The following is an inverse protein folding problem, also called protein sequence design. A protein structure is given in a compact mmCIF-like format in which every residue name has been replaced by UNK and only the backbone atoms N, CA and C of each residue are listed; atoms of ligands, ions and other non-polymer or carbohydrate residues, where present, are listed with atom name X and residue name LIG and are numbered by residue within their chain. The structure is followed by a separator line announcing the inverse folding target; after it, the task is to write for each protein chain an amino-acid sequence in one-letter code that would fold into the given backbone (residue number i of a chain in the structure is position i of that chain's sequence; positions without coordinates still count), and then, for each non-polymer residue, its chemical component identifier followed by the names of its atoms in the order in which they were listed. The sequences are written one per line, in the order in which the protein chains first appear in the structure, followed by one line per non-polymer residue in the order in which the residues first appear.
data_IF_651534846693
#
_entry.id   IF_651534846693
#
_cell.length_a   1.000
_cell.length_b   1.000
_cell.length_c   1.000
_cell.angle_alpha   90.00
_cell.angle_beta   90.00
_cell.angle_gamma   90.00
#
_symmetry.space_group_name_H-M   'P 1'
#
loop_
_entity.id
_entity.type
_entity.pdbx_description
1 polymer ?
#
# COMPACT_ATOMS: atom_id res chain seq x y z
N UNK A 1 -33.95 4.88 25.13
CA UNK A 1 -32.65 5.61 24.80
C UNK A 1 -32.30 5.57 23.04
N UNK A 2 -33.15 5.98 22.51
CA UNK A 2 -32.71 6.12 20.69
C UNK A 2 -31.34 6.59 20.92
N UNK A 3 -30.57 6.09 20.19
CA UNK A 3 -29.06 6.49 19.89
C UNK A 3 -28.81 7.72 18.96
N UNK A 4 -29.12 9.25 19.41
CA UNK A 4 -29.44 10.32 18.16
C UNK A 4 -27.87 9.94 17.55
N UNK A 5 -26.89 8.72 17.58
CA UNK A 5 -25.88 9.12 16.74
C UNK A 5 -26.05 7.98 15.30
N UNK A 6 -27.23 7.29 15.49
CA UNK A 6 -28.31 6.64 14.14
C UNK A 6 -29.04 7.13 13.04
N UNK A 7 -29.24 8.49 13.41
CA UNK A 7 -30.01 9.16 12.54
C UNK A 7 -29.59 10.61 11.79
N UNK A 8 -28.10 10.38 11.94
CA UNK A 8 -27.43 11.59 11.36
C UNK A 8 -26.99 11.06 10.17
N UNK A 9 -26.83 11.29 8.50
CA UNK A 9 -26.26 10.33 7.78
C UNK A 9 -24.95 11.38 7.51
N UNK A 10 -24.52 10.44 6.46
CA UNK A 10 -22.32 10.73 6.93
C UNK A 10 -22.55 11.77 5.70
N UNK A 11 -23.47 12.39 5.35
CA UNK A 11 -23.10 13.84 4.39
C UNK A 11 -23.62 14.21 5.21
N UNK A 12 -24.47 14.68 6.35
CA UNK A 12 -24.64 15.17 7.19
C UNK A 12 -23.33 16.11 8.16
N UNK A 13 -22.86 14.37 8.47
CA UNK A 13 -21.70 14.44 9.61
C UNK A 13 -20.39 15.64 8.91
N UNK A 14 -20.20 14.87 7.55
CA UNK A 14 -18.92 15.49 7.15
C UNK A 14 -19.54 16.99 6.83
N UNK A 15 -20.51 17.63 6.55
CA UNK A 15 -21.23 18.86 6.21
C UNK A 15 -21.02 19.98 7.87
N UNK A 16 -21.38 18.89 9.10
CA UNK A 16 -21.02 19.91 10.25
C UNK A 16 -20.01 19.61 10.73
N UNK A 17 -19.24 18.67 10.22
CA UNK A 17 -17.52 18.62 10.88
C UNK A 17 -16.88 19.89 10.11
N UNK A 18 -17.14 20.26 8.39
CA UNK A 18 -16.59 21.18 7.85
C UNK A 18 -17.09 22.55 8.68
N UNK A 19 -18.25 22.84 8.81
CA UNK A 19 -18.40 23.92 9.04
C UNK A 19 -17.59 24.47 10.98
N UNK A 20 -17.72 23.49 11.77
CA UNK A 20 -17.06 23.33 13.01
C UNK A 20 -15.60 23.91 12.54
N UNK A 21 -15.28 23.04 11.84
CA UNK A 21 -13.87 23.10 11.57
C UNK A 21 -13.14 24.41 10.82
N UNK A 22 -14.25 24.87 10.20
CA UNK A 22 -13.85 26.28 9.54
C UNK A 22 -14.24 27.24 10.94
N UNK A 23 -14.87 27.08 11.80
CA UNK A 23 -15.21 28.50 12.34
C UNK A 23 -13.99 28.26 13.71
N UNK A 24 -13.81 27.05 13.78
CA UNK A 24 -12.67 27.03 14.73
C UNK A 24 -11.18 27.50 14.27
N UNK A 25 -11.07 27.15 13.13
CA UNK A 25 -10.01 27.82 12.35
C UNK A 25 -10.22 29.34 11.92
N UNK A 26 -11.22 29.73 12.02
CA UNK A 26 -11.50 31.25 12.08
C UNK A 26 -11.06 31.75 13.49
N UNK A 27 -11.43 31.45 14.37
CA UNK A 27 -11.49 31.72 15.80
C UNK A 27 -10.12 31.44 16.53
N UNK A 28 -9.28 30.73 16.15
CA UNK A 28 -7.84 30.04 16.51
C UNK A 28 -6.63 30.92 15.40
N UNK A 29 -7.19 31.74 14.55
CA UNK A 29 -6.29 32.35 13.56
C UNK A 29 -6.50 33.82 14.00
N UNK A 30 -7.40 34.33 14.78
CA UNK A 30 -7.41 35.64 15.79
C UNK A 30 -6.83 35.73 17.14
N UNK A 31 -7.17 34.61 17.76
CA UNK A 31 -7.00 34.39 19.44
C UNK A 31 -5.21 33.99 19.61
N UNK A 32 -5.08 32.95 18.83
CA UNK A 32 -3.94 32.03 19.01
C UNK A 32 -3.32 31.83 18.09
N UNK A 33 -2.26 32.20 17.49
CA UNK A 33 -1.29 31.75 16.40
C UNK A 33 -0.74 30.28 16.29
N UNK A 34 -0.66 30.03 17.67
CA UNK A 34 0.50 28.58 18.08
C UNK A 34 -0.74 27.47 17.59
N UNK A 35 -1.87 27.94 18.12
CA UNK A 35 -3.03 26.68 18.58
C UNK A 35 -3.27 26.79 16.96
N UNK A 36 -3.49 27.49 15.96
CA UNK A 36 -4.04 27.48 15.16
C UNK A 36 -2.95 26.70 14.03
N UNK A 37 -1.62 27.04 13.84
CA UNK A 37 -0.95 26.46 13.70
C UNK A 37 -0.50 24.62 13.76
N UNK A 38 -1.00 24.28 15.30
CA UNK A 38 -1.37 23.00 15.79
C UNK A 38 -2.78 22.75 15.19
N UNK A 39 -3.78 23.34 14.66
CA UNK A 39 -4.99 22.33 14.15
C UNK A 39 -4.43 22.58 12.66
N UNK A 40 -4.16 23.51 11.81
CA UNK A 40 -4.02 23.09 10.39
C UNK A 40 -2.88 21.89 10.33
N UNK A 41 -1.99 21.45 10.96
CA UNK A 41 -1.46 20.47 10.93
C UNK A 41 -1.81 19.24 11.34
N UNK A 42 -3.19 19.38 12.43
CA UNK A 42 -3.96 17.83 12.74
C UNK A 42 -4.64 18.20 11.57
N UNK A 43 -5.73 19.13 11.23
CA UNK A 43 -6.59 18.99 9.98
C UNK A 43 -6.24 18.59 8.73
N UNK A 44 -5.11 18.61 8.09
CA UNK A 44 -3.52 18.74 7.55
C UNK A 44 -3.64 17.18 7.29
N UNK A 45 -3.23 16.50 8.43
CA UNK A 45 -2.97 14.98 8.76
C UNK A 45 -3.81 13.97 8.81
N UNK A 46 -5.69 14.68 9.41
CA UNK A 46 -6.59 13.94 9.35
C UNK A 46 -7.02 13.94 7.75
N UNK A 47 -6.98 14.90 7.06
CA UNK A 47 -7.72 14.95 5.50
C UNK A 47 -6.47 13.88 4.42
N UNK A 48 -5.34 13.91 4.58
CA UNK A 48 -4.97 13.16 4.35
C UNK A 48 -4.80 12.06 4.42
N UNK A 49 -4.56 11.39 6.03
CA UNK A 49 -5.12 10.17 6.37
C UNK A 49 -6.62 9.39 5.63
N UNK A 50 -7.80 10.45 5.60
CA UNK A 50 -8.88 9.68 5.43
C UNK A 50 -8.48 9.23 3.61
N UNK A 51 -7.67 10.55 2.97
CA UNK A 51 -7.51 10.33 1.48
C UNK A 51 -6.68 8.86 1.47
N UNK A 52 -5.82 8.91 2.20
CA UNK A 52 -5.30 7.53 1.86
C UNK A 52 -5.65 6.32 2.40
N UNK A 53 -7.34 6.34 2.82
CA UNK A 53 -7.73 5.34 3.09
C UNK A 53 -8.84 5.10 2.20
N UNK A 54 -9.63 6.13 1.81
CA UNK A 54 -10.36 6.17 0.71
C UNK A 54 -9.76 5.73 -0.97
N UNK A 55 -8.63 5.94 -0.88
CA UNK A 55 -7.83 6.04 -2.55
C UNK A 55 -6.72 4.98 -2.57
N UNK A 56 -6.31 4.39 -1.43
CA UNK A 56 -5.24 3.36 -1.43
C UNK A 56 -5.88 2.16 -0.87
N UNK A 57 -6.01 2.45 0.63
CA UNK A 57 -6.48 0.88 1.54
C UNK A 57 -8.46 0.40 1.21
N UNK A 58 -9.00 1.09 1.01
CA UNK A 58 -10.37 0.91 0.50
C UNK A 58 -10.55 -0.45 -0.86
N UNK A 59 -9.73 0.39 -1.71
CA UNK A 59 -9.39 -0.28 -2.76
C UNK A 59 -9.09 -1.83 -2.99
N UNK A 60 -7.98 -1.87 -2.14
CA UNK A 60 -7.13 -2.77 -1.61
C UNK A 60 -8.15 -4.13 -0.70
N UNK A 61 -8.38 -3.66 -0.14
CA UNK A 61 -9.39 -4.20 1.05
C UNK A 61 -10.67 -5.21 0.47
N UNK A 62 -10.93 -4.36 -0.25
CA UNK A 62 -12.54 -4.71 -1.38
C UNK A 62 -11.94 -5.71 -2.40
N UNK A 63 -10.73 -6.26 -2.62
CA UNK A 63 -9.97 -7.27 -3.04
C UNK A 63 -10.24 -8.68 -2.49
N UNK A 64 -11.14 -9.79 -2.58
CA UNK A 64 -11.42 -10.36 -1.61
C UNK A 64 -10.28 -11.78 -1.72
N UNK A 65 -9.67 -11.75 -3.15
CA UNK A 65 -8.31 -12.29 -3.63
C UNK A 65 -6.72 -11.87 -3.30
N UNK A 66 -6.20 -12.89 -2.60
CA UNK A 66 -4.47 -12.23 -2.21
C UNK A 66 -3.75 -12.24 -3.22
N UNK A 67 -4.34 -12.83 -4.25
CA UNK A 67 -3.41 -12.96 -5.69
C UNK A 67 -3.50 -12.04 -6.71
N UNK A 68 -5.39 -11.45 -6.73
CA UNK A 68 -5.86 -9.85 -6.81
C UNK A 68 -5.18 -8.52 -6.55
N UNK A 69 -4.54 -8.90 -4.98
CA UNK A 69 -4.07 -7.49 -4.39
C UNK A 69 -2.41 -8.05 -5.07
N UNK A 70 -1.70 -8.68 -4.94
CA UNK A 70 -0.66 -8.63 -5.60
C UNK A 70 -0.42 -8.06 -7.29
N UNK A 71 -1.36 -8.97 -7.70
CA UNK A 71 -1.53 -8.16 -9.14
C UNK A 71 -2.03 -7.00 -9.06
N UNK A 72 -2.80 -5.92 -8.31
CA UNK A 72 -2.70 -4.93 -8.08
C UNK A 72 -1.86 -3.85 -7.77
N UNK A 73 -0.92 -4.18 -6.65
CA UNK A 73 0.20 -3.96 -6.38
C UNK A 73 0.96 -3.86 -7.20
N UNK A 74 1.65 -4.70 -8.41
CA UNK A 74 2.34 -4.75 -9.40
C UNK A 74 1.73 -4.49 -10.90
N UNK A 75 0.90 -3.45 -10.97
CA UNK A 75 0.98 -2.81 -12.22
C UNK A 75 2.21 -2.27 -12.32
N UNK A 76 2.92 -2.65 -13.71
CA UNK A 76 3.65 -1.22 -14.36
C UNK A 76 3.60 -0.34 -14.52
N UNK A 77 2.76 0.36 -13.71
CA UNK A 77 2.59 1.91 -13.78
C UNK A 77 2.59 2.45 -12.71
N UNK A 78 2.65 3.99 -12.38
CA UNK A 78 3.09 4.76 -11.57
C UNK A 78 1.60 4.16 -10.39
N UNK A 79 0.85 4.25 -10.44
CA UNK A 79 0.13 3.95 -9.61
C UNK A 79 -0.12 2.60 -8.92
N UNK A 80 0.93 1.71 -9.43
CA UNK A 80 1.06 0.52 -8.08
C UNK A 80 2.10 0.77 -7.59
N UNK A 81 3.25 1.90 -7.82
CA UNK A 81 3.93 2.45 -6.71
C UNK A 81 3.57 3.20 -5.74
N UNK A 82 2.47 4.23 -5.98
CA UNK A 82 1.56 4.84 -5.08
C UNK A 82 1.31 3.97 -4.31
N UNK A 83 0.31 2.56 -4.53
CA UNK A 83 -0.29 1.83 -3.50
C UNK A 83 0.97 1.28 -2.47
N UNK A 84 1.56 0.87 -3.11
CA UNK A 84 2.90 0.23 -2.18
C UNK A 84 3.46 1.23 -1.35
N UNK A 85 3.72 2.68 -1.53
CA UNK A 85 4.41 3.40 -0.64
C UNK A 85 2.74 4.00 0.24
N UNK A 86 1.69 4.05 -0.04
CA UNK A 86 0.34 4.20 0.67
C UNK A 86 0.06 3.06 2.26
N UNK A 87 0.49 1.94 1.65
CA UNK A 87 0.69 0.59 2.29
C UNK A 87 1.83 1.19 3.23
N UNK A 88 2.96 0.86 2.89
CA UNK A 88 4.21 1.33 3.86
C UNK A 88 3.90 2.43 4.66
N UNK A 89 3.04 3.61 4.33
CA UNK A 89 2.89 4.72 5.42
C UNK A 89 1.81 4.09 6.40
N UNK A 90 0.80 3.53 5.99
CA UNK A 90 -0.18 3.04 7.06
C UNK A 90 -0.13 1.70 7.15
N UNK A 91 0.92 0.89 7.44
CA UNK A 91 1.57 -0.22 8.56
C UNK A 91 1.90 -0.36 8.97
N UNK A 92 2.32 -0.96 10.09
CA UNK A 92 4.07 -0.85 11.06
C UNK A 92 4.74 -1.51 10.02
N UNK A 93 6.00 -1.59 10.73
CA UNK A 93 6.90 -2.34 9.94
C UNK A 93 6.77 -3.67 9.76
N UNK A 94 6.71 -3.89 10.72
CA UNK A 94 6.60 -5.72 10.99
C UNK A 94 5.12 -5.89 9.88
N UNK A 95 4.00 -5.39 10.20
CA UNK A 95 3.08 -5.64 8.95
C UNK A 95 3.35 -5.33 7.64
N UNK A 96 4.15 -4.24 7.50
CA UNK A 96 4.61 -4.27 5.82
C UNK A 96 5.71 -4.79 5.31
N UNK A 97 6.47 -5.78 6.35
CA UNK A 97 7.57 -7.33 6.02
C UNK A 97 6.91 -7.67 5.59
N UNK A 98 5.73 -8.11 5.79
CA UNK A 98 4.73 -9.45 5.30
C UNK A 98 4.30 -9.20 3.41
N UNK A 99 3.83 -8.14 3.87
CA UNK A 99 3.86 -8.18 2.80
C UNK A 99 4.87 -7.93 1.20
N UNK A 100 6.17 -7.66 2.25
CA UNK A 100 7.02 -7.58 1.08
C UNK A 100 7.41 -9.10 0.95
N UNK A 101 7.56 -10.17 1.89
CA UNK A 101 7.74 -11.23 1.62
C UNK A 101 6.85 -11.99 0.82
N UNK A 102 5.14 -11.48 0.88
CA UNK A 102 4.60 -12.49 0.11
C UNK A 102 4.88 -11.84 -1.24
N UNK A 103 4.86 -10.79 -1.75
CA UNK A 103 5.47 -10.16 -2.80
C UNK A 103 6.87 -10.75 -3.23
N UNK A 104 7.73 -10.91 -2.80
CA UNK A 104 9.13 -12.13 -3.06
C UNK A 104 8.43 -13.48 -3.94
N UNK A 105 7.67 -14.28 -2.40
CA UNK A 105 6.79 -15.75 -3.07
C UNK A 105 6.31 -15.35 -4.44
N UNK A 106 5.27 -14.37 -4.65
CA UNK A 106 4.65 -14.43 -5.88
C UNK A 106 5.57 -13.99 -6.81
N UNK A 107 6.35 -13.22 -7.13
CA UNK A 107 7.69 -13.07 -7.80
C UNK A 107 8.02 -14.24 -8.27
N UNK A 108 8.40 -15.21 -7.69
CA UNK A 108 8.94 -16.69 -7.86
C UNK A 108 8.43 -17.96 -8.10
N UNK A 109 6.91 -17.56 -7.94
CA UNK A 109 5.89 -18.70 -8.18
C UNK A 109 6.02 -19.02 -9.32
N UNK A 110 6.08 -20.52 -9.52
CA UNK A 110 5.99 -20.93 -10.99
C UNK A 110 4.53 -21.35 -11.22
N UNK A 111 3.70 -20.89 -11.97
CA UNK A 111 2.41 -21.08 -12.17
C UNK A 111 2.52 -22.70 -13.10
N UNK A 112 2.14 -23.70 -12.29
CA UNK A 112 1.97 -24.81 -13.10
C UNK A 112 1.79 -24.94 -14.58
N UNK A 113 2.44 -25.60 -14.91
CA UNK A 113 2.23 -25.73 -17.01
C UNK A 113 0.74 -26.90 -16.88
N UNK A 114 0.10 -26.88 -17.85
CA UNK A 114 -0.86 -27.95 -18.15
C UNK A 114 -0.11 -29.12 -18.66
N UNK A 115 -0.51 -30.39 -18.38
CA UNK A 115 0.33 -31.30 -18.36
C UNK A 115 1.35 -32.11 -17.28
N UNK A 116 1.59 -31.59 -16.20
CA UNK A 116 2.66 -31.84 -14.93
C UNK A 116 1.63 -32.17 -14.06
N UNK A 117 1.78 -33.37 -13.44
CA UNK A 117 1.43 -34.05 -12.66
C UNK A 117 1.91 -33.88 -11.31
N UNK A 118 1.84 -32.44 -11.02
CA UNK A 118 2.62 -31.88 -9.23
C UNK A 118 1.20 -32.54 -8.62
N UNK A 119 1.52 -32.83 -7.63
CA UNK A 119 0.60 -33.13 -6.14
C UNK A 119 0.13 -31.42 -5.98
N UNK A 120 -1.20 -31.05 -5.45
CA UNK A 120 -1.04 -29.35 -5.75
C UNK A 120 -1.12 -28.57 -4.37
N UNK A 121 -0.56 -29.39 -3.73
CA UNK A 121 0.23 -28.73 -2.36
C UNK A 121 2.14 -28.37 -2.15
N UNK A 122 2.33 -29.45 -3.29
CA UNK A 122 3.82 -29.53 -4.11
C UNK A 122 4.71 -27.76 -4.55
N UNK A 123 3.10 -27.33 -5.97
CA UNK A 123 3.54 -26.67 -6.85
C UNK A 123 3.20 -25.07 -6.43
N UNK A 124 2.52 -25.06 -5.37
CA UNK A 124 2.23 -23.90 -4.02
C UNK A 124 3.38 -23.60 -3.90
N UNK A 125 4.45 -24.38 -3.49
CA UNK A 125 5.80 -23.92 -3.12
C UNK A 125 6.73 -23.82 -3.58
N UNK A 126 6.93 -24.28 -5.16
CA UNK A 126 8.29 -24.29 -5.86
C UNK A 126 8.71 -22.48 -6.05
N UNK A 127 9.67 -21.91 -5.80
CA UNK A 127 9.78 -20.77 -6.03
C UNK A 127 11.15 -21.01 -7.22
N UNK A 128 11.23 -20.65 -8.39
CA UNK A 128 11.66 -20.25 -9.39
C UNK A 128 12.39 -18.69 -9.69
N UNK A 129 14.17 -18.99 -9.55
CA UNK A 129 14.79 -17.87 -9.70
C UNK A 129 14.68 -16.75 -10.87
N UNK A 130 14.75 -17.83 -11.99
CA UNK A 130 14.71 -17.20 -13.32
C UNK A 130 13.31 -16.22 -13.39
N UNK A 131 12.08 -17.33 -12.81
CA UNK A 131 10.89 -16.79 -13.23
C UNK A 131 10.59 -15.43 -11.74
N UNK A 132 11.38 -15.45 -11.23
CA UNK A 132 11.57 -14.53 -10.17
C UNK A 132 12.07 -13.10 -10.68
N UNK A 133 13.29 -13.68 -11.22
CA UNK A 133 14.04 -11.88 -12.31
C UNK A 133 13.28 -11.78 -13.22
N UNK A 134 12.40 -12.54 -14.20
CA UNK A 134 11.82 -12.16 -15.14
C UNK A 134 10.57 -10.84 -14.93
N UNK A 135 9.94 -11.36 -13.52
CA UNK A 135 8.93 -10.74 -12.69
C UNK A 135 9.18 -9.47 -12.08
N UNK A 136 10.87 -9.59 -11.32
CA UNK A 136 10.92 -8.18 -10.90
C UNK A 136 11.38 -7.52 -11.77
N UNK A 137 11.86 -8.04 -13.41
CA UNK A 137 12.18 -6.90 -14.23
C UNK A 137 11.01 -5.58 -14.20
N UNK A 138 9.72 -6.46 -15.03
CA UNK A 138 8.71 -6.02 -14.75
C UNK A 138 8.25 -4.68 -13.69
N UNK A 139 8.70 -4.54 -12.62
CA UNK A 139 8.04 -4.27 -11.55
C UNK A 139 9.02 -2.35 -12.21
N UNK A 140 8.10 -1.68 -11.29
CA UNK A 140 8.54 -0.11 -12.06
C UNK A 140 9.51 0.40 -10.88
N UNK A 141 10.51 0.65 -10.91
CA UNK A 141 11.77 1.29 -10.27
C UNK A 141 11.16 1.80 -8.74
N UNK A 142 10.89 2.75 -8.74
CA UNK A 142 9.78 3.41 -7.60
C UNK A 142 9.23 2.51 -6.85
N UNK A 143 8.30 1.53 -7.23
CA UNK A 143 8.02 0.25 -6.27
C UNK A 143 9.13 0.03 -5.50
N UNK A 144 10.23 -0.85 -6.71
CA UNK A 144 10.85 -1.89 -6.16
C UNK A 144 11.91 -0.52 -4.79
N UNK A 145 12.17 0.79 -5.17
CA UNK A 145 12.36 1.71 -3.74
C UNK A 145 11.45 1.92 -2.42
N UNK A 146 10.20 1.70 -3.07
CA UNK A 146 9.22 1.55 -2.26
C UNK A 146 9.18 -0.18 -1.23
N UNK A 147 9.12 -0.78 -1.51
CA UNK A 147 9.49 -1.67 -1.03
C UNK A 147 10.46 -2.52 -0.43
N UNK A 148 11.89 -1.87 -0.93
CA UNK A 148 12.89 -2.22 -0.24
C UNK A 148 13.88 -1.05 0.09
N UNK A 149 13.12 0.01 0.43
CA UNK A 149 14.05 1.29 1.26
C UNK A 149 14.30 0.84 2.47
N UNK A 150 14.14 -0.08 2.84
CA UNK A 150 15.04 -0.48 4.39
C UNK A 150 16.19 -0.45 3.99
N UNK A 151 17.42 -0.07 5.19
CA UNK A 151 18.70 -0.85 4.96
C UNK A 151 19.12 -2.26 4.84
N UNK A 152 18.09 -2.95 5.51
CA UNK A 152 18.10 -4.46 5.19
C UNK A 152 17.76 -5.04 4.02
N UNK A 153 17.28 -4.41 2.80
CA UNK A 153 16.65 -4.66 1.67
C UNK A 153 17.51 -3.89 0.45
N UNK A 154 18.41 -3.55 1.16
CA UNK A 154 19.05 -2.07 -0.20
C UNK A 154 20.26 -3.11 -0.66
N UNK A 155 20.95 -4.21 -0.18
CA UNK A 155 21.86 -4.86 -0.66
C UNK A 155 21.57 -5.93 -1.50
N UNK A 156 19.85 -6.62 -0.84
CA UNK A 156 19.43 -7.69 -1.56
C UNK A 156 18.94 -6.78 -2.80
N UNK A 157 18.07 -5.53 -2.79
CA UNK A 157 18.25 -4.91 -3.93
C UNK A 157 19.06 -5.03 -5.48
N UNK A 158 20.67 -4.85 -5.01
CA UNK A 158 21.50 -4.33 -5.97
C UNK A 158 21.73 -5.74 -6.51
N UNK A 159 21.67 -6.66 -5.63
CA UNK A 159 22.39 -8.05 -5.64
C UNK A 159 21.29 -8.55 -6.86
N UNK A 160 19.39 -8.36 -6.46
CA UNK A 160 18.94 -8.85 -7.38
C UNK A 160 18.62 -8.02 -8.92
N UNK A 161 18.78 -6.80 -9.12
CA UNK A 161 19.18 -6.27 -9.99
C UNK A 161 20.21 -6.30 -10.72
N UNK A 162 21.79 -6.91 -10.39
CA UNK A 162 22.61 -7.28 -10.94
C UNK A 162 22.43 -8.32 -12.05
N UNK A 163 21.80 -9.40 -11.00
CA UNK A 163 21.15 -10.68 -11.61
C UNK A 163 20.31 -10.67 -12.55
N UNK A 164 19.32 -10.05 -12.09
CA UNK A 164 18.27 -9.06 -13.57
C UNK A 164 19.30 -8.85 -15.01
N UNK A 165 20.35 -8.18 -14.42
CA UNK A 165 20.76 -7.82 -16.01
C UNK A 165 21.90 -9.28 -16.84
N UNK A 166 22.05 -10.60 -15.82
CA UNK A 166 23.13 -11.05 -16.14
C UNK A 166 22.26 -12.54 -17.23
N UNK A 167 20.90 -12.37 -16.32
CA UNK A 167 19.78 -13.28 -16.94
C UNK A 167 19.10 -12.89 -17.78
N UNK A 168 19.14 -12.64 -19.19
CA UNK A 168 18.50 -12.29 -19.89
C UNK A 168 17.27 -13.31 -20.23
N UNK A 169 16.53 -13.15 -19.88
CA UNK A 169 14.78 -14.10 -20.55
C UNK A 169 15.15 -14.52 -21.64
#
# INVERSE_FOLDING_TARGET
NANLADDISKAEYKRLYGALSEDLKVFLKDTDKAAYTKFLRADNYYKSSQKRINDILQPILNKVDQDRIISFLFKETQEGSNYINGLKKSLKPEEFAYIQNAIIQKLGKIKPSEGMNYDAASASELFNSNTFLTNWNKIDPKAKDFLFSSKLYADLRKDLDRLAVISPA
#
